data_IF_624773293286
#
_entry.id   IF_624773293286
#
_cell.length_a   1.000
_cell.length_b   1.000
_cell.length_c   1.000
_cell.angle_alpha   90.00
_cell.angle_beta   90.00
_cell.angle_gamma   90.00
#
_symmetry.space_group_name_H-M   'P 1'
#
loop_
_entity.id
_entity.type
_entity.pdbx_description
1 polymer ?
#
# COMPACT_ATOMS: atom_id res chain seq x y z
N UNK A 1 -9.89 -2.24 29.58
CA UNK A 1 -10.26 -1.24 28.58
C UNK A 1 -9.13 -1.26 27.86
N UNK A 2 -7.89 -0.55 28.38
CA UNK A 2 -7.00 0.06 27.75
C UNK A 2 -6.19 -1.44 27.44
N UNK A 3 -6.29 -2.72 27.95
CA UNK A 3 -5.51 -3.83 27.89
C UNK A 3 -6.02 -3.99 26.31
N UNK A 4 -7.47 -4.23 26.52
CA UNK A 4 -8.46 -4.83 25.24
C UNK A 4 -8.34 -3.89 24.58
N UNK A 5 -8.24 -2.78 24.15
CA UNK A 5 -7.77 -2.04 23.17
C UNK A 5 -6.25 -1.82 22.36
N UNK A 6 -5.48 -2.25 23.54
CA UNK A 6 -3.88 -2.95 22.85
C UNK A 6 -3.85 -3.87 22.06
N UNK A 7 -4.95 -4.80 22.61
CA UNK A 7 -5.28 -6.06 22.06
C UNK A 7 -5.67 -5.84 20.58
N UNK A 8 -6.75 -5.69 20.26
CA UNK A 8 -7.37 -5.25 19.08
C UNK A 8 -6.69 -4.49 18.34
N UNK A 9 -6.17 -3.67 18.66
CA UNK A 9 -5.36 -2.74 17.46
C UNK A 9 -3.59 -3.66 17.04
N UNK A 10 -3.24 -4.54 17.93
CA UNK A 10 -2.50 -5.85 17.85
C UNK A 10 -2.56 -6.16 16.86
N UNK A 11 -4.17 -6.87 16.96
CA UNK A 11 -4.77 -8.14 15.69
C UNK A 11 -5.36 -7.13 14.40
N UNK A 12 -6.06 -5.93 14.61
CA UNK A 12 -6.37 -5.35 14.01
C UNK A 12 -5.49 -4.38 12.44
N UNK A 13 -4.57 -3.67 13.04
CA UNK A 13 -3.82 -3.35 12.05
C UNK A 13 -3.28 -3.63 10.92
N UNK A 14 -2.33 -5.24 11.55
CA UNK A 14 -1.57 -5.58 10.75
C UNK A 14 -3.14 -6.32 9.32
N UNK A 15 -4.40 -6.49 10.03
CA UNK A 15 -4.97 -7.37 8.71
C UNK A 15 -5.71 -6.10 7.63
N UNK A 16 -5.81 -4.66 8.49
CA UNK A 16 -6.37 -3.67 7.55
C UNK A 16 -4.71 -3.17 7.24
N UNK A 17 -4.10 -3.60 7.10
CA UNK A 17 -2.88 -3.10 6.19
C UNK A 17 -3.11 -4.34 5.34
N UNK A 18 -3.00 -5.17 5.89
CA UNK A 18 -2.39 -6.14 4.56
C UNK A 18 -4.20 -6.32 3.71
N UNK A 19 -5.16 -6.01 3.68
CA UNK A 19 -6.16 -5.85 3.05
C UNK A 19 -6.53 -4.73 2.33
N UNK A 20 -5.84 -3.08 2.87
CA UNK A 20 -5.39 -2.13 1.80
C UNK A 20 -4.40 -2.46 0.88
N UNK A 21 -3.14 -3.31 1.15
CA UNK A 21 -2.20 -3.71 0.56
C UNK A 21 -2.43 -3.98 -0.76
N UNK A 22 -3.38 -5.30 -0.48
CA UNK A 22 -4.30 -6.44 -1.90
C UNK A 22 -5.14 -5.33 -2.43
N UNK A 23 -5.69 -4.76 -2.13
CA UNK A 23 -6.67 -3.87 -2.75
C UNK A 23 -5.89 -2.81 -3.42
N UNK A 24 -4.85 -2.05 -2.96
CA UNK A 24 -4.09 -1.21 -3.94
C UNK A 24 -3.05 -2.05 -5.53
N UNK A 25 -2.84 -3.55 -4.54
CA UNK A 25 -2.37 -4.45 -5.60
C UNK A 25 -3.21 -5.36 -6.38
N UNK A 26 -4.38 -4.84 -6.56
CA UNK A 26 -5.35 -5.12 -7.28
C UNK A 26 -5.55 -3.88 -8.43
N UNK A 27 -5.59 -2.92 -8.07
CA UNK A 27 -6.03 -1.74 -8.65
C UNK A 27 -4.54 -1.46 -9.70
N UNK A 28 -3.35 -1.91 -9.27
CA UNK A 28 -1.89 -1.37 -9.75
C UNK A 28 -2.15 -2.48 -10.80
N UNK A 29 -2.54 -3.69 -10.66
CA UNK A 29 -2.60 -4.68 -11.87
C UNK A 29 -3.64 -4.38 -12.76
N UNK A 30 -4.79 -3.67 -12.59
CA UNK A 30 -5.33 -3.32 -13.32
C UNK A 30 -5.25 -1.99 -14.29
N UNK A 31 -4.77 -1.03 -13.88
CA UNK A 31 -3.62 0.08 -14.60
C UNK A 31 -2.83 -0.40 -15.45
N UNK A 32 -2.35 -1.47 -14.98
CA UNK A 32 -0.90 -2.22 -15.83
C UNK A 32 -1.80 -2.88 -17.24
N UNK A 33 -2.76 -3.64 -17.04
CA UNK A 33 -3.35 -4.14 -18.06
C UNK A 33 -4.20 -2.83 -19.15
N UNK A 34 -4.57 -1.73 -18.13
CA UNK A 34 -5.09 -0.72 -19.54
C UNK A 34 -3.89 -0.55 -20.08
N UNK A 35 -2.87 0.11 -19.69
CA UNK A 35 -1.49 0.11 -20.19
C UNK A 35 -1.00 -0.60 -21.19
N UNK A 36 -1.11 -1.71 -20.87
CA UNK A 36 -0.94 -3.00 -21.93
C UNK A 36 -2.19 -2.54 -23.21
N UNK A 37 -2.52 -2.58 -23.18
CA UNK A 37 -3.58 -1.93 -24.39
C UNK A 37 -3.18 -1.32 -25.24
N UNK A 38 -2.08 -0.20 -25.26
CA UNK A 38 -1.66 1.10 -25.77
C UNK A 38 -0.26 0.14 -26.97
N UNK A 39 -0.16 0.53 -27.99
CA UNK A 39 0.57 -0.09 -28.92
C UNK A 39 2.31 0.74 -27.97
N UNK A 40 3.41 -0.28 -28.13
CA UNK A 40 4.77 0.14 -27.46
C UNK A 40 5.24 1.64 -27.79
N UNK A 41 4.89 1.41 -29.34
CA UNK A 41 5.28 2.92 -29.93
C UNK A 41 5.10 4.26 -29.70
N UNK A 42 3.43 3.92 -29.22
CA UNK A 42 3.05 5.06 -28.71
C UNK A 42 2.83 5.43 -26.91
N UNK A 43 3.23 4.52 -26.95
CA UNK A 43 3.44 4.20 -24.79
C UNK A 43 5.12 4.75 -24.80
N UNK A 44 5.93 4.40 -25.28
CA UNK A 44 7.82 4.47 -25.11
C UNK A 44 7.85 6.56 -24.81
N UNK A 45 6.91 6.79 -25.96
CA UNK A 45 7.22 8.54 -25.84
C UNK A 45 6.34 9.10 -25.08
N UNK A 46 5.56 8.62 -24.33
CA UNK A 46 4.48 9.03 -23.36
C UNK A 46 4.41 8.24 -22.31
N UNK A 47 5.23 7.81 -21.62
CA UNK A 47 5.25 7.25 -20.06
C UNK A 47 5.55 8.01 -19.15
N UNK A 48 6.24 9.21 -18.75
CA UNK A 48 5.69 10.50 -18.07
C UNK A 48 4.01 10.59 -18.02
N UNK A 49 3.98 11.27 -18.60
CA UNK A 49 1.97 11.45 -18.90
C UNK A 49 1.37 10.52 -18.92
N UNK A 50 1.65 9.10 -19.11
CA UNK A 50 0.55 7.79 -18.38
C UNK A 50 0.79 7.87 -17.25
N UNK A 51 2.24 8.00 -16.58
CA UNK A 51 2.56 8.05 -15.36
C UNK A 51 1.98 9.29 -14.22
N UNK A 52 1.42 10.02 -14.77
CA UNK A 52 1.11 11.70 -14.43
C UNK A 52 -0.60 10.89 -13.98
N UNK A 53 -1.12 10.74 -15.13
CA UNK A 53 -1.80 10.09 -14.88
C UNK A 53 -2.88 9.31 -14.55
N UNK A 54 -1.63 8.11 -13.93
CA UNK A 54 -2.38 6.92 -12.91
C UNK A 54 -1.95 7.42 -11.85
N UNK A 55 -0.89 8.53 -11.22
CA UNK A 55 -0.23 8.95 -9.86
C UNK A 55 0.44 7.53 -9.59
N UNK A 56 1.19 6.89 -10.14
CA UNK A 56 2.29 5.53 -10.36
C UNK A 56 3.60 5.78 -11.41
N UNK A 57 4.41 5.18 -10.81
CA UNK A 57 5.63 5.31 -11.75
C UNK A 57 5.74 4.19 -12.27
N UNK A 58 5.53 4.38 -13.78
CA UNK A 58 5.60 3.47 -14.95
C UNK A 58 7.33 2.86 -15.56
N UNK A 59 7.54 1.73 -16.02
CA UNK A 59 8.54 1.15 -15.88
C UNK A 59 8.28 0.16 -17.41
N UNK A 60 8.57 0.10 -18.51
CA UNK A 60 8.92 -0.63 -19.86
C UNK A 60 9.99 -1.24 -19.32
N UNK A 61 10.22 -2.60 -19.30
CA UNK A 61 11.20 -3.43 -19.40
C UNK A 61 10.75 -4.96 -20.89
N UNK A 62 11.99 -5.02 -21.26
CA UNK A 62 11.65 -5.48 -22.40
C UNK A 62 12.04 -7.07 -22.13
N UNK A 63 12.05 -8.42 -22.85
CA UNK A 63 12.55 -9.12 -22.75
C UNK A 63 13.97 -10.24 -22.05
N UNK A 64 14.76 -9.39 -21.86
CA UNK A 64 15.93 -9.39 -21.72
C UNK A 64 16.32 -8.83 -19.77
N UNK A 65 14.84 -8.05 -19.92
CA UNK A 65 15.37 -6.97 -18.39
C UNK A 65 16.05 -5.75 -18.42
N UNK A 66 16.24 -5.39 -19.91
CA UNK A 66 16.77 -4.24 -20.25
C UNK A 66 15.25 -2.95 -19.99
N UNK A 67 15.72 -1.77 -19.13
CA UNK A 67 14.54 -0.88 -19.14
C UNK A 67 14.68 -0.03 -20.24
N UNK A 68 13.64 -0.11 -21.23
CA UNK A 68 13.03 1.07 -22.55
C UNK A 68 12.54 2.32 -22.15
N UNK A 69 11.81 2.12 -20.91
CA UNK A 69 11.56 3.56 -20.84
C UNK A 69 11.09 3.50 -19.39
N UNK A 70 11.14 4.67 -18.81
CA UNK A 70 10.94 5.01 -17.06
C UNK A 70 10.36 6.79 -17.30
N UNK A 71 9.74 6.68 -16.26
CA UNK A 71 8.69 7.70 -15.60
C UNK A 71 9.61 8.94 -14.86
N UNK A 72 10.76 8.73 -13.63
CA UNK A 72 10.92 9.39 -12.85
C UNK A 72 12.46 9.10 -13.07
N UNK A 73 13.03 8.22 -13.61
CA UNK A 73 14.42 8.16 -13.97
C UNK A 73 15.07 7.89 -14.86
N UNK A 74 16.50 8.04 -15.07
CA UNK A 74 17.33 7.77 -16.46
C UNK A 74 17.49 6.59 -16.79
N UNK A 75 16.95 5.72 -17.44
CA UNK A 75 17.09 4.39 -17.87
C UNK A 75 18.80 4.24 -18.46
N UNK A 76 19.82 5.37 -18.64
CA UNK A 76 21.03 4.91 -18.90
C UNK A 76 21.61 4.27 -17.90
N UNK A 77 21.22 4.82 -16.53
CA UNK A 77 21.52 4.65 -15.33
C UNK A 77 20.71 3.38 -14.31
N UNK A 78 20.35 2.56 -15.20
CA UNK A 78 19.13 1.95 -14.77
C UNK A 78 19.83 0.49 -14.55
N UNK A 79 20.18 -0.54 -13.90
CA UNK A 79 20.78 -1.82 -13.66
C UNK A 79 19.35 -2.51 -14.50
N UNK A 80 20.01 -3.94 -14.88
CA UNK A 80 18.73 -5.00 -16.00
C UNK A 80 17.66 -5.49 -14.60
N UNK A 81 16.43 -5.40 -14.88
CA UNK A 81 15.33 -5.61 -14.04
C UNK A 81 14.71 -6.79 -14.33
N UNK A 82 15.41 -8.07 -14.65
CA UNK A 82 14.69 -9.25 -15.47
C UNK A 82 15.05 -10.15 -13.71
N UNK A 83 15.78 -10.26 -12.95
CA UNK A 83 15.90 -10.51 -11.56
C UNK A 83 15.26 -10.35 -10.34
N UNK A 84 13.79 -8.88 -10.93
CA UNK A 84 13.36 -8.64 -10.09
C UNK A 84 12.62 -9.10 -9.83
N UNK A 85 11.82 -9.47 -8.10
CA UNK A 85 10.58 -10.40 -7.77
C UNK A 85 9.53 -10.77 -8.79
N UNK A 86 9.10 -9.33 -8.81
CA UNK A 86 7.68 -8.91 -9.75
C UNK A 86 8.12 -9.00 -11.31
N UNK A 87 9.18 -9.31 -11.56
CA UNK A 87 9.21 -9.57 -12.95
C UNK A 87 9.56 -10.92 -13.29
N UNK A 88 10.04 -11.82 -12.54
CA UNK A 88 10.56 -13.12 -12.82
C UNK A 88 8.92 -13.57 -12.45
N UNK A 89 8.19 -13.00 -11.29
CA UNK A 89 6.92 -13.77 -11.02
C UNK A 89 6.23 -13.53 -12.64
N UNK A 90 5.89 -12.46 -13.54
CA UNK A 90 5.14 -12.14 -14.08
C UNK A 90 6.16 -12.95 -15.55
N UNK A 91 7.12 -13.29 -15.47
CA UNK A 91 7.32 -14.20 -16.48
C UNK A 91 6.86 -15.29 -16.51
N UNK A 92 6.24 -16.01 -15.59
CA UNK A 92 5.88 -17.16 -15.17
C UNK A 92 4.38 -17.20 -15.16
N UNK A 93 3.99 -16.36 -14.65
CA UNK A 93 2.20 -16.75 -14.02
C UNK A 93 1.73 -15.44 -15.30
N UNK A 94 2.23 -14.35 -15.66
CA UNK A 94 1.57 -13.36 -16.52
C UNK A 94 2.05 -12.25 -15.74
N UNK A 95 1.38 -12.31 -14.61
CA UNK A 95 1.17 -11.11 -13.45
C UNK A 95 2.45 -11.35 -12.21
N UNK A 96 3.23 -10.24 -11.39
CA UNK A 96 3.86 -10.26 -10.64
C UNK A 96 3.79 -9.11 -9.92
N UNK A 97 4.47 -9.30 -8.60
CA UNK A 97 3.96 -8.51 -7.49
C UNK A 97 5.14 -8.10 -6.21
N UNK A 98 6.00 -7.10 -5.77
CA UNK A 98 6.47 -7.63 -4.93
C UNK A 98 6.71 -6.08 -3.96
N UNK A 99 6.47 -6.02 -2.81
CA UNK A 99 6.87 -5.15 -1.52
C UNK A 99 8.61 -5.09 -0.74
N UNK A 100 8.75 -4.04 -1.10
CA UNK A 100 10.42 -3.70 -0.31
C UNK A 100 10.33 -2.80 -0.32
N UNK A 101 11.59 -2.42 0.62
CA UNK A 101 12.00 -1.17 1.10
C UNK A 101 13.03 -0.30 0.11
N UNK A 102 13.16 0.68 -0.54
CA UNK A 102 13.41 1.23 -1.24
C UNK A 102 14.69 2.23 -0.73
N UNK A 103 15.97 1.84 -0.74
CA UNK A 103 16.66 2.56 -0.25
C UNK A 103 17.03 3.81 -0.98
N UNK A 104 16.66 4.23 -2.02
CA UNK A 104 17.18 5.51 -2.91
C UNK A 104 16.08 6.39 -2.11
N UNK A 105 14.60 6.40 -2.07
CA UNK A 105 13.59 7.06 -1.18
C UNK A 105 13.15 6.91 -0.29
N UNK A 106 13.66 5.72 0.73
CA UNK A 106 13.57 5.28 1.64
C UNK A 106 12.31 5.23 1.97
N UNK A 107 11.30 4.72 1.51
CA UNK A 107 9.97 4.52 1.30
C UNK A 107 9.94 2.93 1.40
N UNK A 108 8.76 2.19 1.79
CA UNK A 108 8.40 0.74 1.20
C UNK A 108 7.60 1.04 0.38
N UNK A 109 8.03 0.65 -0.63
CA UNK A 109 7.44 0.72 -2.59
C UNK A 109 6.59 -0.73 -2.59
N UNK A 110 5.12 -0.40 -3.18
CA UNK A 110 4.72 -1.85 -4.07
C UNK A 110 5.04 -1.92 -5.81
N UNK A 111 5.15 -2.85 -5.85
CA UNK A 111 5.60 -3.09 -7.22
C UNK A 111 4.74 -4.14 -7.96
N UNK A 112 3.68 -3.97 -8.84
CA UNK A 112 3.64 -4.86 -10.15
C UNK A 112 3.72 -4.72 -11.04
N UNK A 113 3.90 -6.27 -11.72
CA UNK A 113 4.56 -5.99 -13.22
C UNK A 113 3.48 -7.00 -14.12
N UNK A 114 3.37 -6.29 -15.22
CA UNK A 114 1.91 -7.45 -15.83
C UNK A 114 3.21 -7.95 -17.04
N UNK A 115 3.24 -9.11 -17.65
CA UNK A 115 4.21 -9.56 -18.89
C UNK A 115 3.04 -9.17 -19.75
N UNK A 116 3.29 -8.21 -21.10
CA UNK A 116 3.01 -7.71 -22.07
C UNK A 116 2.86 -8.71 -23.23
N UNK A 117 2.18 -9.50 -23.88
CA UNK A 117 2.24 -10.58 -24.59
C UNK A 117 1.54 -10.15 -26.22
N UNK A 118 2.42 -10.68 -26.94
CA UNK A 118 2.02 -10.53 -28.50
C UNK A 118 1.90 -11.51 -29.42
N UNK A 119 0.52 -12.05 -29.87
CA UNK A 119 0.49 -13.56 -30.40
C UNK A 119 0.80 -14.41 -29.88
N UNK A 120 0.33 -14.20 -28.40
CA UNK A 120 0.70 -15.35 -26.67
C UNK A 120 2.07 -15.47 -26.57
N UNK A 121 3.23 -14.80 -27.20
CA UNK A 121 4.25 -14.61 -27.24
C UNK A 121 4.69 -12.90 -25.93
N UNK A 122 5.75 -13.61 -24.62
CA UNK A 122 5.71 -12.80 -24.34
C UNK A 122 6.93 -11.48 -24.98
N UNK A 123 6.82 -10.01 -25.28
CA UNK A 123 7.34 -9.06 -25.88
C UNK A 123 8.14 -8.13 -24.70
N UNK A 124 7.78 -8.23 -23.36
CA UNK A 124 7.80 -7.30 -22.59
C UNK A 124 7.19 -7.06 -21.04
N UNK A 125 7.88 -6.33 -20.44
CA UNK A 125 6.95 -6.30 -19.25
C UNK A 125 6.64 -4.66 -18.80
N UNK A 126 5.44 -4.45 -18.05
CA UNK A 126 4.94 -3.26 -17.70
C UNK A 126 5.08 -3.25 -16.73
N UNK A 127 6.26 -2.21 -15.53
CA UNK A 127 5.68 -2.18 -14.20
C UNK A 127 5.25 -0.88 -13.70
N UNK A 128 4.70 -1.03 -12.66
CA UNK A 128 3.98 0.01 -11.98
C UNK A 128 5.22 -0.23 -10.51
N UNK A 129 5.31 1.19 -10.16
CA UNK A 129 5.65 1.40 -8.87
C UNK A 129 4.62 2.55 -7.83
N UNK A 130 4.36 2.46 -6.67
CA UNK A 130 3.97 3.38 -5.93
C UNK A 130 3.99 3.20 -4.24
N UNK A 131 4.24 4.41 -3.69
CA UNK A 131 5.11 4.23 -1.96
C UNK A 131 3.45 4.05 -1.58
N UNK A 132 4.26 3.01 -0.54
CA UNK A 132 2.90 2.49 0.61
C UNK A 132 2.96 3.62 1.58
N UNK A 133 3.52 4.82 2.00
CA UNK A 133 3.77 5.58 3.00
C UNK A 133 2.73 6.61 2.97
N UNK A 134 1.99 6.91 1.56
CA UNK A 134 0.85 7.52 1.79
C UNK A 134 -0.68 6.97 2.43
N UNK A 135 0.05 5.18 2.28
CA UNK A 135 -1.46 4.58 2.90
C UNK A 135 -1.47 4.74 4.33
N UNK A 136 0.36 4.89 4.93
CA UNK A 136 0.14 4.77 6.42
C UNK A 136 -0.24 5.95 7.11
N UNK A 137 -0.07 7.50 6.69
CA UNK A 137 -0.52 8.38 6.63
C UNK A 137 -1.74 8.26 6.90
N UNK A 138 -2.68 8.55 5.72
CA UNK A 138 -3.80 8.34 5.64
C UNK A 138 -4.73 7.41 6.88
N UNK A 139 -3.73 5.81 7.14
CA UNK A 139 -4.40 5.54 8.46
C UNK A 139 -4.03 6.05 9.69
N UNK A 140 -3.09 6.51 9.89
CA UNK A 140 -2.97 7.58 11.21
C UNK A 140 -3.80 8.83 11.46
N UNK A 141 -4.37 9.19 10.25
CA UNK A 141 -5.26 10.17 10.63
C UNK A 141 -6.27 9.35 11.17
N UNK A 142 -7.10 8.00 10.66
CA UNK A 142 -7.60 7.49 11.06
C UNK A 142 -7.91 6.71 12.12
N UNK A 143 -6.55 6.46 12.48
CA UNK A 143 -6.55 5.87 14.26
C UNK A 143 -6.33 7.00 15.11
N UNK A 144 -5.68 8.21 14.77
CA UNK A 144 -6.19 8.94 15.28
C UNK A 144 -6.96 9.91 15.84
N UNK A 145 -8.53 9.88 14.91
CA UNK A 145 -9.58 9.99 14.99
C UNK A 145 -10.70 9.10 15.84
N UNK A 146 -9.82 7.86 15.97
CA UNK A 146 -10.80 6.52 16.49
C UNK A 146 -10.30 6.50 18.02
N UNK A 147 -8.89 6.87 18.49
CA UNK A 147 -8.62 6.82 19.36
C UNK A 147 -9.23 7.85 20.21
N UNK A 148 -9.05 9.34 19.33
CA UNK A 148 -9.73 10.28 20.41
C UNK A 148 -10.74 10.39 20.94
N UNK A 149 -11.98 9.75 19.76
CA UNK A 149 -13.56 9.50 20.52
C UNK A 149 -13.37 8.59 21.08
N UNK A 150 -12.79 7.52 20.88
CA UNK A 150 -12.56 6.80 22.57
C UNK A 150 -12.30 6.83 23.53
N UNK A 151 -11.34 8.05 23.90
CA UNK A 151 -10.72 8.68 24.72
C UNK A 151 -12.28 9.43 25.43
N UNK A 152 -12.20 10.31 24.49
CA UNK A 152 -13.67 11.40 24.86
C UNK A 152 -14.80 10.32 25.62
N UNK A 153 -15.17 9.01 25.00
CA UNK A 153 -15.59 8.39 25.54
C UNK A 153 -15.61 8.01 27.22
N UNK A 154 -14.46 7.14 27.26
CA UNK A 154 -14.19 6.56 28.02
C UNK A 154 -13.77 7.17 29.26
N UNK A 155 -13.39 7.94 29.27
CA UNK A 155 -12.47 8.88 30.17
C UNK A 155 -13.89 9.42 30.99
N UNK A 156 -14.79 10.29 30.87
CA UNK A 156 -16.02 10.24 31.42
C UNK A 156 -16.75 9.31 32.17
N UNK A 157 -16.75 8.47 31.40
CA UNK A 157 -17.72 7.15 31.96
C UNK A 157 -16.64 6.68 32.99
N UNK A 158 -15.15 6.53 32.91
CA UNK A 158 -14.75 6.22 33.95
C UNK A 158 -15.11 6.78 35.23
N UNK A 159 -14.85 8.53 35.23
CA UNK A 159 -15.28 9.12 36.29
C UNK A 159 -16.32 9.10 36.83
N UNK A 160 -17.96 8.92 35.95
CA UNK A 160 -18.76 8.27 36.36
C UNK A 160 -18.84 7.43 37.02
N UNK A 161 -18.37 6.05 36.99
CA UNK A 161 -18.42 5.03 37.34
C UNK A 161 -17.96 5.37 38.95
N UNK A 162 -17.04 6.18 38.58
CA UNK A 162 -16.21 6.37 40.31
C UNK A 162 -16.63 6.89 40.97
N UNK A 163 -17.19 7.73 41.29
CA UNK A 163 -17.85 8.83 41.79
C UNK A 163 -19.32 8.13 42.29
N UNK A 164 -19.94 7.57 41.26
CA UNK A 164 -20.99 6.89 41.34
C UNK A 164 -20.80 5.93 43.04
N UNK A 165 -19.76 4.88 42.48
CA UNK A 165 -19.26 4.22 43.68
C UNK A 165 -18.61 4.54 45.22
N UNK A 166 -18.31 5.22 44.63
CA UNK A 166 -17.83 6.56 45.96
C UNK A 166 -19.25 7.03 46.92
N UNK A 167 -20.14 7.53 46.08
CA UNK A 167 -21.74 8.24 46.70
C UNK A 167 -22.19 7.23 47.02
N UNK A 168 -22.16 5.92 46.69
CA UNK A 168 -23.21 4.89 46.76
C UNK A 168 -22.07 4.45 48.54
N UNK A 169 -20.70 4.16 48.39
CA UNK A 169 -20.31 3.68 49.48
C UNK A 169 -20.17 4.74 50.77
N UNK A 170 -19.63 5.51 50.89
CA UNK A 170 -20.39 6.86 52.18
C UNK A 170 -21.71 6.56 52.40
N UNK A 171 -22.60 6.24 51.38
CA UNK A 171 -23.97 6.01 52.03
C UNK A 171 -24.41 4.88 52.96
N UNK A 172 -23.57 3.81 52.62
CA UNK A 172 -23.56 2.45 53.26
C UNK A 172 -22.95 2.50 54.41
N UNK A 173 -21.83 3.62 54.73
CA UNK A 173 -20.52 3.76 55.93
C UNK A 173 -21.64 4.27 56.72
N UNK A 174 -22.39 5.17 56.44
CA UNK A 174 -23.09 5.75 57.72
C UNK A 174 -24.19 5.53 58.84
N UNK A 175 -24.83 4.02 58.54
CA UNK A 175 -25.67 3.46 59.33
C UNK A 175 -25.04 2.57 59.81
N UNK A 176 -25.50 3.07 61.50
CA UNK A 176 -24.73 2.85 62.45
C UNK A 176 -25.23 1.12 62.93
#
# INVERSE_FOLDING_TARGET
IVLSLAVLDFFLTPRITELMTKGIEEEMLSMAKTVALLPEENLRGRVPEVAASLGVRVTLVDTTGRVTADSDADIAKMDNHLDRPEIRQASQEGSGKASRFSNTIRESMLYVALARKDGGKVTGYIRLARSLVRVGESLDHVYRVFYLTLYIIAIPSILLAFFFTRAVTSKMGDRP
#
